data_IF_716280708805
#
_entry.id   IF_716280708805
#
_cell.length_a   1.000
_cell.length_b   1.000
_cell.length_c   1.000
_cell.angle_alpha   90.00
_cell.angle_beta   90.00
_cell.angle_gamma   90.00
#
_symmetry.space_group_name_H-M   'P 1'
#
loop_
_entity.id
_entity.type
_entity.pdbx_description
1 polymer ?
#
# COMPACT_ATOMS: atom_id res chain seq x y z
N UNK A 1 -10.45 -19.25 1.55
CA UNK A 1 -10.85 -17.78 0.94
C UNK A 1 -9.84 -17.75 0.02
N UNK A 2 -9.96 -17.75 -1.76
CA UNK A 2 -9.19 -17.27 -2.89
C UNK A 2 -9.55 -16.29 -3.67
N UNK A 3 -10.21 -15.66 -3.05
CA UNK A 3 -11.07 -14.77 -4.16
C UNK A 3 -10.07 -12.90 -4.25
N UNK A 4 -8.85 -12.71 -3.45
CA UNK A 4 -8.39 -12.11 -3.37
C UNK A 4 -6.93 -12.42 -3.66
N UNK A 5 -6.45 -11.97 -5.30
CA UNK A 5 -5.08 -11.96 -5.22
C UNK A 5 -5.09 -10.38 -5.29
N UNK A 6 -3.76 -9.96 -4.81
CA UNK A 6 -3.05 -8.82 -5.43
C UNK A 6 -1.85 -8.69 -6.46
N UNK A 7 -1.75 -8.09 -7.21
CA UNK A 7 -0.92 -8.34 -7.78
C UNK A 7 0.12 -7.36 -7.51
N UNK A 8 1.50 -7.70 -7.80
CA UNK A 8 2.40 -7.10 -7.14
C UNK A 8 2.33 -5.21 -7.52
N UNK A 9 2.09 -4.93 -8.75
CA UNK A 9 1.37 -3.49 -8.53
C UNK A 9 0.41 -2.81 -7.67
N UNK A 10 -0.17 -3.40 -7.81
CA UNK A 10 -1.43 -3.16 -6.66
C UNK A 10 -0.65 -2.86 -4.97
N UNK A 11 0.36 -4.07 -4.34
CA UNK A 11 1.19 -3.62 -3.50
C UNK A 11 1.90 -2.89 -3.35
N UNK A 12 3.14 -2.67 -4.90
CA UNK A 12 3.79 -1.59 -5.10
C UNK A 12 3.52 -0.04 -4.84
N UNK A 13 1.90 0.06 -5.52
CA UNK A 13 1.25 1.38 -5.36
C UNK A 13 0.82 1.56 -3.72
N UNK A 14 0.53 0.50 -3.24
CA UNK A 14 -0.12 0.51 -1.58
C UNK A 14 1.43 1.17 -0.56
N UNK A 15 2.34 0.82 -1.26
CA UNK A 15 3.62 0.57 -0.52
C UNK A 15 3.94 1.82 -0.89
N UNK A 16 4.41 2.67 -2.34
CA UNK A 16 4.39 4.21 -2.70
C UNK A 16 3.89 5.15 -2.41
N UNK A 17 2.62 4.97 -1.66
CA UNK A 17 1.78 5.83 -0.92
C UNK A 17 2.08 5.81 0.52
N UNK A 18 2.22 4.42 1.20
CA UNK A 18 2.62 4.36 2.56
C UNK A 18 3.75 5.19 2.85
N UNK A 19 5.24 4.74 1.61
CA UNK A 19 6.53 5.79 1.78
C UNK A 19 6.23 7.77 2.03
N UNK A 20 5.26 8.05 0.99
CA UNK A 20 4.84 9.62 0.80
C UNK A 20 4.45 9.99 2.11
N UNK A 21 3.43 8.67 3.07
CA UNK A 21 3.10 9.26 3.98
C UNK A 21 4.47 9.48 5.13
N UNK A 22 5.15 8.28 5.45
CA UNK A 22 6.25 8.32 6.06
C UNK A 22 7.34 9.65 6.47
N UNK A 23 7.35 9.75 4.95
CA UNK A 23 8.69 10.90 4.39
C UNK A 23 7.82 12.10 4.95
N UNK A 24 6.36 12.85 4.51
CA UNK A 24 6.19 13.52 4.85
C UNK A 24 5.57 13.41 6.68
N UNK A 25 5.63 12.87 7.07
CA UNK A 25 5.14 12.61 8.55
C UNK A 25 6.21 12.76 9.54
N UNK A 26 7.10 12.07 9.24
CA UNK A 26 8.22 11.86 10.10
C UNK A 26 9.30 12.41 9.83
N UNK A 27 9.82 12.88 8.30
CA UNK A 27 11.14 12.72 7.74
C UNK A 27 10.76 14.97 7.49
N UNK A 28 9.41 15.52 7.83
CA UNK A 28 9.20 16.48 6.72
C UNK A 28 9.49 16.76 5.25
N UNK A 29 9.94 15.71 4.77
CA UNK A 29 10.00 15.09 3.15
C UNK A 29 9.01 15.19 2.44
N UNK A 30 8.95 16.12 1.52
CA UNK A 30 7.71 16.56 0.55
C UNK A 30 7.73 15.80 -0.89
N UNK A 31 7.06 14.77 -1.03
CA UNK A 31 7.14 14.14 -2.33
C UNK A 31 6.08 14.94 -3.25
N UNK A 32 6.67 15.48 -4.12
CA UNK A 32 5.68 15.65 -5.47
C UNK A 32 4.94 14.82 -6.42
N UNK A 33 4.15 15.01 -6.81
CA UNK A 33 3.47 14.38 -7.62
C UNK A 33 3.93 13.62 -8.77
N UNK A 34 5.12 14.24 -9.54
CA UNK A 34 5.97 13.92 -10.37
C UNK A 34 6.82 12.82 -10.16
N UNK A 35 7.37 13.23 -8.66
CA UNK A 35 8.57 12.40 -8.29
C UNK A 35 7.63 11.35 -7.80
N UNK A 36 6.59 11.01 -7.21
CA UNK A 36 5.94 9.67 -6.93
C UNK A 36 4.99 8.71 -8.05
N UNK A 37 5.27 9.70 -9.14
CA UNK A 37 4.56 8.98 -10.47
C UNK A 37 5.76 8.24 -11.14
N UNK A 38 7.06 8.53 -11.24
CA UNK A 38 8.36 8.08 -11.59
C UNK A 38 8.76 6.63 -10.90
N UNK A 39 8.38 6.19 -9.81
CA UNK A 39 8.39 5.41 -8.92
C UNK A 39 7.52 3.95 -9.41
N UNK A 40 8.77 2.88 -9.74
CA UNK A 40 8.11 2.00 -10.27
C UNK A 40 8.92 0.39 -9.33
N UNK A 41 8.96 -0.64 -10.10
CA UNK A 41 9.18 -1.45 -9.23
C UNK A 41 11.36 -2.03 -9.42
N UNK A 42 11.37 -1.47 -10.05
CA UNK A 42 13.04 -1.22 -10.75
C UNK A 42 13.34 0.00 -9.49
N UNK A 43 13.01 0.97 -8.83
CA UNK A 43 13.62 2.21 -8.67
C UNK A 43 14.30 1.42 -7.37
N UNK A 44 15.35 1.80 -7.00
CA UNK A 44 16.34 1.69 -6.12
C UNK A 44 15.69 2.33 -4.55
N UNK A 45 15.46 2.26 -3.52
CA UNK A 45 15.24 2.72 -2.31
C UNK A 45 16.33 3.62 -1.50
N UNK A 46 17.48 3.50 -1.92
CA UNK A 46 18.48 3.96 -1.32
C UNK A 46 18.94 5.20 -2.77
N UNK A 47 19.99 5.09 -3.09
CA UNK A 47 21.03 6.35 -4.27
C UNK A 47 20.36 6.21 -4.99
N UNK A 48 19.99 7.05 -6.09
CA UNK A 48 19.56 6.46 -7.56
C UNK A 48 17.86 6.48 -8.21
N UNK A 49 17.50 6.39 -7.04
CA UNK A 49 16.24 5.87 -6.92
C UNK A 49 15.04 7.28 -5.94
N UNK A 50 14.58 6.53 -4.99
CA UNK A 50 13.89 7.77 -4.01
C UNK A 50 14.87 8.12 -3.34
N UNK A 51 16.24 7.82 -2.69
CA UNK A 51 17.26 8.65 -2.62
C UNK A 51 16.81 8.37 -0.70
N UNK A 52 16.33 7.55 -0.51
CA UNK A 52 16.05 7.47 1.35
C UNK A 52 17.44 6.93 1.79
N UNK A 53 17.73 8.04 3.28
CA UNK A 53 18.37 7.30 4.39
C UNK A 53 17.93 6.01 4.56
N UNK A 54 19.09 5.53 5.53
CA UNK A 54 18.92 3.81 6.66
C UNK A 54 17.83 4.49 6.78
N UNK A 55 17.87 5.12 7.71
CA UNK A 55 16.40 5.52 8.62
C UNK A 55 15.21 6.08 7.64
N UNK A 56 15.30 6.27 6.82
CA UNK A 56 13.89 7.04 6.32
C UNK A 56 13.44 5.11 5.67
N UNK A 57 14.91 4.80 5.09
CA UNK A 57 14.74 3.25 4.24
C UNK A 57 13.48 2.46 5.49
N UNK A 58 14.42 2.66 6.84
CA UNK A 58 13.90 1.49 7.95
C UNK A 58 12.42 1.56 8.14
N UNK A 59 11.92 3.31 8.61
CA UNK A 59 10.85 3.93 8.69
C UNK A 59 9.87 3.37 7.63
N UNK A 60 9.89 3.41 6.15
CA UNK A 60 9.31 3.13 5.32
C UNK A 60 8.56 1.85 5.03
N UNK A 61 9.83 1.12 5.43
CA UNK A 61 9.81 -0.60 5.03
C UNK A 61 8.64 -0.81 6.24
N UNK A 62 9.24 -0.62 7.31
CA UNK A 62 8.48 -0.40 8.63
C UNK A 62 6.74 -0.35 8.49
N UNK A 63 6.63 1.06 8.13
CA UNK A 63 5.04 1.23 7.94
C UNK A 63 4.44 0.08 7.02
N UNK A 64 5.30 0.10 5.69
CA UNK A 64 4.47 -0.75 4.58
C UNK A 64 4.21 -2.92 5.14
N UNK A 65 5.40 -3.08 6.32
CA UNK A 65 5.50 -4.21 6.83
C UNK A 65 4.00 -4.39 7.37
N UNK A 66 4.29 -3.65 8.44
CA UNK A 66 3.01 -2.88 9.53
C UNK A 66 1.43 -2.92 9.19
N UNK A 67 1.36 -2.55 7.76
CA UNK A 67 0.10 -2.40 7.37
C UNK A 67 -0.51 -3.65 6.50
N UNK A 68 0.26 -4.36 6.13
CA UNK A 68 0.06 -6.01 5.65
C UNK A 68 0.18 -6.96 6.78
N UNK A 69 0.57 -6.60 8.07
CA UNK A 69 0.15 -7.25 9.20
C UNK A 69 1.36 -8.41 9.44
N UNK A 70 2.59 -7.96 8.73
CA UNK A 70 4.18 -8.58 8.86
C UNK A 70 4.39 -7.27 9.31
N UNK A 71 4.52 -7.12 10.56
CA UNK A 71 5.88 -6.12 11.18
C UNK A 71 7.18 -6.47 11.25
N UNK A 72 7.68 -7.67 11.68
CA UNK A 72 9.11 -8.13 11.75
C UNK A 72 9.79 -8.36 10.24
N UNK A 73 8.64 -8.27 9.37
CA UNK A 73 9.29 -8.67 7.66
C UNK A 73 10.72 -7.98 7.26
N UNK A 74 10.83 -7.06 7.51
CA UNK A 74 12.23 -6.11 6.99
C UNK A 74 13.22 -6.00 8.43
N UNK A 75 13.00 -6.82 9.73
CA UNK A 75 13.84 -6.28 10.47
C UNK A 75 15.56 -7.03 9.89
N UNK A 76 15.67 -7.93 9.41
CA UNK A 76 16.75 -8.90 9.07
C UNK A 76 17.63 -8.38 8.04
N UNK A 77 16.65 -8.20 6.84
CA UNK A 77 17.10 -7.92 5.62
C UNK A 77 16.29 -7.02 4.74
N UNK A 78 16.82 -5.82 4.33
CA UNK A 78 15.92 -4.61 3.69
C UNK A 78 16.17 -4.74 2.43
N UNK A 79 14.77 -4.88 1.64
CA UNK A 79 14.92 -4.90 0.20
C UNK A 79 16.11 -3.32 -0.58
N UNK A 80 16.44 -4.02 -1.52
CA UNK A 80 17.31 -2.60 -2.74
C UNK A 80 16.42 -2.11 -3.18
N UNK A 81 15.45 -2.53 -3.53
CA UNK A 81 14.38 -1.83 -4.74
C UNK A 81 12.92 -2.05 -3.92
N UNK A 82 11.75 -0.95 -4.44
CA UNK A 82 10.62 -0.79 -4.48
C UNK A 82 10.18 -2.13 -4.57
N UNK A 83 10.14 -2.83 -6.12
CA UNK A 83 9.56 -3.76 -6.33
C UNK A 83 10.43 -5.20 -5.71
N UNK A 84 10.97 -5.35 -5.07
CA UNK A 84 11.91 -6.36 -4.17
C UNK A 84 11.21 -6.15 -2.59
N UNK A 85 10.50 -5.12 -2.09
CA UNK A 85 9.89 -5.12 -0.79
C UNK A 85 8.26 -5.40 -1.35
N UNK A 86 7.90 -5.12 -2.65
CA UNK A 86 6.66 -5.65 -2.70
C UNK A 86 6.73 -6.98 -3.31
N UNK A 87 7.62 -7.46 -3.62
CA UNK A 87 7.54 -9.25 -3.50
C UNK A 87 7.56 -9.69 -2.10
N UNK A 88 8.41 -9.42 -1.40
CA UNK A 88 8.60 -9.84 -0.01
C UNK A 88 6.78 -10.04 0.60
N UNK A 89 6.69 -8.85 0.72
CA UNK A 89 5.39 -8.46 0.99
C UNK A 89 4.31 -9.28 0.39
N UNK A 90 4.09 -9.63 -1.01
CA UNK A 90 3.71 -10.34 -1.56
C UNK A 90 3.46 -11.63 -1.31
N UNK A 91 4.89 -12.23 -0.78
CA UNK A 91 5.01 -13.91 0.05
C UNK A 91 4.44 -13.72 1.08
N UNK A 92 4.29 -13.18 1.76
CA UNK A 92 3.71 -12.82 3.26
C UNK A 92 2.23 -12.89 3.64
N UNK A 93 1.94 -12.35 2.10
CA UNK A 93 0.03 -11.76 2.04
C UNK A 93 0.06 -13.38 1.42
N UNK A 94 0.28 -14.14 0.50
CA UNK A 94 0.28 -14.82 0.18
C UNK A 94 -0.20 -16.18 1.09
N UNK A 95 1.09 -15.78 2.27
CA UNK A 95 1.48 -17.06 3.03
C UNK A 95 0.61 -17.26 4.12
N UNK A 96 0.52 -16.00 4.62
CA UNK A 96 -1.00 -15.60 5.96
C UNK A 96 -1.41 -14.16 6.02
N UNK A 97 -1.89 -13.60 5.10
CA UNK A 97 -2.74 -12.36 5.84
C UNK A 97 -4.16 -12.34 6.51
N UNK A 98 -3.71 -12.47 7.71
CA UNK A 98 -4.62 -12.53 9.20
C UNK A 98 -5.39 -11.11 9.35
N UNK A 99 -4.82 -9.98 8.79
CA UNK A 99 -5.02 -8.55 9.41
C UNK A 99 -4.43 -7.34 8.69
N UNK A 100 -5.07 -6.20 8.92
CA UNK A 100 -4.62 -5.43 8.31
C UNK A 100 -4.16 -4.14 9.17
N UNK A 101 -3.22 -3.21 8.98
CA UNK A 101 -3.54 -1.73 10.08
C UNK A 101 -3.30 -0.56 9.52
N UNK A 102 -4.53 0.25 9.61
CA UNK A 102 -4.12 1.81 9.08
C UNK A 102 -4.20 2.22 10.06
N UNK A 103 -4.07 3.66 9.23
CA UNK A 103 -3.80 4.92 10.74
C UNK A 103 -4.79 5.50 10.91
N UNK A 104 -4.80 6.07 11.79
CA UNK A 104 -6.42 6.95 12.52
C UNK A 104 -6.27 7.89 11.63
N UNK A 105 -7.47 8.35 11.13
CA UNK A 105 -7.92 9.67 10.36
C UNK A 105 -7.65 10.64 11.95
N UNK A 106 -6.75 12.07 10.92
CA UNK A 106 -6.64 12.91 12.27
C UNK A 106 -5.37 12.98 12.57
N UNK A 107 -3.93 11.94 12.33
CA UNK A 107 -2.82 12.17 12.57
C UNK A 107 -1.91 12.20 14.07
N UNK A 108 -2.94 11.15 14.90
CA UNK A 108 -2.93 10.95 16.53
C UNK A 108 -1.95 9.82 16.45
N UNK A 109 -1.14 9.52 15.28
CA UNK A 109 -0.27 8.13 15.54
C UNK A 109 -0.77 7.10 16.13
N UNK A 110 -1.96 6.98 15.95
CA UNK A 110 -2.49 5.63 16.45
C UNK A 110 -3.06 4.82 15.28
N UNK A 111 -2.19 3.37 14.81
CA UNK A 111 -2.72 2.18 14.16
C UNK A 111 -4.13 1.56 14.83
N UNK A 112 -4.32 0.74 13.89
CA UNK A 112 -6.05 0.51 14.23
C UNK A 112 -5.93 -0.87 13.10
N UNK A 113 -5.48 -1.83 14.42
CA UNK A 113 -5.99 -3.53 13.78
C UNK A 113 -7.43 -3.75 13.10
N UNK A 114 -6.90 -4.33 11.92
CA UNK A 114 -8.39 -4.41 11.13
C UNK A 114 -8.69 -6.45 10.84
N UNK A 115 -9.39 -7.32 11.04
CA UNK A 115 -9.04 -8.57 10.94
C UNK A 115 -9.39 -8.55 9.01
N UNK A 116 -8.88 -9.42 7.81
CA UNK A 116 -8.53 -9.23 6.70
C UNK A 116 -9.67 -9.44 6.28
N UNK A 117 -10.43 -11.21 6.80
CA UNK A 117 -11.80 -11.36 6.33
C UNK A 117 -12.57 -10.26 6.75
N UNK A 118 -12.98 -9.36 7.32
CA UNK A 118 -13.88 -8.39 7.70
C UNK A 118 -13.70 -6.99 6.42
N UNK A 119 -12.45 -7.03 6.27
CA UNK A 119 -11.88 -5.65 5.34
C UNK A 119 -12.59 -6.48 4.15
N UNK A 120 -11.99 -7.63 3.69
CA UNK A 120 -12.46 -8.42 2.33
C UNK A 120 -13.93 -8.70 2.27
N UNK A 121 -14.99 -8.52 3.32
CA UNK A 121 -16.18 -8.36 2.98
C UNK A 121 -16.72 -7.22 2.90
N UNK A 122 -15.95 -6.23 3.64
CA UNK A 122 -16.48 -4.48 2.89
C UNK A 122 -16.65 -4.67 1.83
N UNK A 123 -15.33 -5.33 1.11
CA UNK A 123 -14.36 -4.86 -0.32
C UNK A 123 -15.66 -5.57 -1.46
N UNK A 124 -15.93 -6.61 -0.64
CA UNK A 124 -17.18 -7.44 -1.33
C UNK A 124 -18.36 -6.37 -1.90
N UNK A 125 -19.17 -6.17 -0.91
CA UNK A 125 -20.05 -5.53 -0.70
C UNK A 125 -20.26 -3.90 -1.74
N UNK A 126 -18.63 -3.33 -1.27
CA UNK A 126 -18.75 -2.08 -2.25
C UNK A 126 -18.25 -2.65 -3.87
N UNK A 127 -17.90 -3.87 -3.81
CA UNK A 127 -18.13 -4.34 -5.44
C UNK A 127 -19.06 -4.59 -6.09
N UNK A 128 -20.19 -5.10 -5.41
CA UNK A 128 -21.84 -4.93 -5.73
C UNK A 128 -22.09 -3.74 -5.97
N UNK A 129 -21.89 -2.64 -5.42
CA UNK A 129 -22.52 -1.19 -5.76
C UNK A 129 -21.44 -0.97 -6.71
N UNK A 130 -20.39 -1.12 -7.22
CA UNK A 130 -19.25 -0.66 -8.27
C UNK A 130 -19.95 -1.74 -9.55
N UNK A 131 -20.65 -2.63 -9.89
CA UNK A 131 -21.29 -3.16 -10.70
C UNK A 131 -21.63 -2.83 -11.64
N UNK A 132 -20.96 -3.21 -13.58
CA UNK A 132 -20.96 -2.10 -14.19
C UNK A 132 -20.76 -0.91 -15.05
N UNK A 133 -19.73 -0.66 -13.37
CA UNK A 133 -18.20 0.35 -13.61
C UNK A 133 -17.46 0.04 -14.80
N UNK A 134 -16.51 0.71 -15.51
CA UNK A 134 -15.37 0.07 -16.62
C UNK A 134 -14.00 0.59 -15.55
N UNK A 135 -14.02 1.43 -15.07
CA UNK A 135 -12.89 1.87 -13.92
C UNK A 135 -13.26 2.50 -12.39
N UNK A 136 -12.02 2.63 -11.79
CA UNK A 136 -12.02 3.61 -10.62
C UNK A 136 -11.00 4.62 -10.62
N UNK A 137 -11.66 5.98 -10.28
CA UNK A 137 -10.73 7.14 -10.16
C UNK A 137 -10.59 7.30 -8.67
N UNK A 138 -9.43 6.86 -8.15
CA UNK A 138 -9.73 7.65 -6.22
C UNK A 138 -8.86 8.76 -6.43
N UNK A 139 -9.28 9.48 -5.52
CA UNK A 139 -8.68 11.17 -4.87
C UNK A 139 -8.41 10.67 -3.25
N UNK A 140 -8.20 9.06 -3.03
CA UNK A 140 -8.45 8.89 -1.49
C UNK A 140 -6.82 8.43 -1.17
N UNK A 141 -6.30 7.86 -0.63
CA UNK A 141 -4.95 7.57 0.01
C UNK A 141 -5.22 5.62 -0.36
N UNK A 142 -4.70 4.69 -1.03
CA UNK A 142 -5.34 3.34 -1.21
C UNK A 142 -4.64 2.86 0.25
N UNK A 143 -3.79 3.40 1.16
CA UNK A 143 -3.69 2.85 2.54
C UNK A 143 -4.39 3.47 3.62
N UNK A 144 -5.77 4.24 3.15
CA UNK A 144 -6.83 4.46 4.40
C UNK A 144 -7.43 3.39 3.85
N UNK A 145 -8.07 3.35 4.87
CA UNK A 145 -9.61 2.29 4.91
C UNK A 145 -10.15 2.11 3.79
N UNK A 146 -11.14 3.28 3.61
CA UNK A 146 -12.12 3.64 2.33
C UNK A 146 -11.04 3.51 1.21
N UNK A 147 -10.24 4.40 1.17
CA UNK A 147 -9.33 4.07 -0.21
C UNK A 147 -8.86 2.92 -0.51
N UNK A 148 -8.40 1.97 0.12
CA UNK A 148 -8.20 0.70 -0.34
C UNK A 148 -8.92 -0.09 -0.67
N UNK A 149 -10.38 -0.27 0.27
CA UNK A 149 -11.21 -1.45 -0.11
C UNK A 149 -11.96 -0.57 -1.57
N UNK A 150 -11.98 0.50 -1.88
CA UNK A 150 -12.52 1.48 -2.89
C UNK A 150 -11.52 1.12 -3.97
N UNK A 151 -9.99 1.20 -4.02
CA UNK A 151 -9.28 1.63 -4.78
C UNK A 151 -8.47 0.48 -5.29
N UNK A 152 -8.20 -0.41 -4.12
CA UNK A 152 -7.71 -1.82 -4.75
C UNK A 152 -8.66 -2.86 -4.72
N UNK A 153 -9.16 -2.85 -3.07
CA UNK A 153 -9.99 -4.45 -3.43
C UNK A 153 -10.81 -4.74 -4.19
N UNK A 154 -11.73 -3.73 -4.15
CA UNK A 154 -13.44 -3.44 -5.20
C UNK A 154 -12.98 -4.00 -6.40
N UNK A 155 -12.16 -3.13 -7.22
CA UNK A 155 -11.75 -2.87 -8.36
C UNK A 155 -10.89 -4.73 -8.98
N UNK A 156 -10.10 -5.35 -7.60
CA UNK A 156 -9.38 -6.83 -8.00
C UNK A 156 -10.38 -7.78 -8.13
N UNK A 157 -11.71 -7.37 -7.72
CA UNK A 157 -12.39 -8.14 -7.13
C UNK A 157 -13.38 -8.44 -8.45
N UNK A 158 -13.63 -7.19 -9.33
CA UNK A 158 -14.03 -6.95 -10.34
C UNK A 158 -13.53 -6.86 -11.86
N UNK A 159 -12.47 -7.04 -11.30
CA UNK A 159 -11.26 -7.35 -12.50
C UNK A 159 -11.12 -5.59 -13.27
N UNK A 160 -11.40 -4.53 -12.61
CA UNK A 160 -11.18 -3.17 -12.77
C UNK A 160 -10.00 -2.69 -12.96
N UNK A 161 -9.50 -2.09 -14.01
CA UNK A 161 -8.29 -0.47 -13.52
C UNK A 161 -8.85 -0.20 -12.52
N UNK A 162 -7.68 0.48 -11.41
CA UNK A 162 -7.73 1.22 -10.16
C UNK A 162 -7.23 2.36 -10.82
N UNK A 163 -7.02 3.02 -10.73
CA UNK A 163 -6.28 4.61 -10.48
C UNK A 163 -6.01 5.11 -9.38
N UNK A 164 -4.88 5.58 -9.39
CA UNK A 164 -4.74 6.60 -7.90
C UNK A 164 -4.36 7.59 -8.64
N UNK A 165 -5.63 8.68 -8.75
CA UNK A 165 -5.36 10.02 -9.28
C UNK A 165 -4.78 10.93 -8.58
N UNK A 166 -3.89 10.73 -7.62
CA UNK A 166 -3.40 11.84 -6.62
C UNK A 166 -1.77 11.12 -7.14
N UNK A 167 -0.92 10.46 -8.16
CA UNK A 167 -0.24 10.48 -8.96
C UNK A 167 0.05 10.81 -10.16
N UNK A 168 -1.08 11.04 -11.22
CA UNK A 168 -1.35 11.76 -12.53
C UNK A 168 -1.09 13.30 -12.13
#
# INVERSE_FOLDING_TARGET
MKAYQFSRDQIASVIAALFAEVLSAEFSRQIGASARSGWNADSPLGEGGLDLSEEERAACLGRAARFFGAPELFERTLPETLGAAAHAISMEVAARLTRFNFAAAGGHGRDFEHPADIIFGDAAALANLLYGRRRILSLVAPHSLIGFSLSILAPNLLGLPGIDARSL
#
